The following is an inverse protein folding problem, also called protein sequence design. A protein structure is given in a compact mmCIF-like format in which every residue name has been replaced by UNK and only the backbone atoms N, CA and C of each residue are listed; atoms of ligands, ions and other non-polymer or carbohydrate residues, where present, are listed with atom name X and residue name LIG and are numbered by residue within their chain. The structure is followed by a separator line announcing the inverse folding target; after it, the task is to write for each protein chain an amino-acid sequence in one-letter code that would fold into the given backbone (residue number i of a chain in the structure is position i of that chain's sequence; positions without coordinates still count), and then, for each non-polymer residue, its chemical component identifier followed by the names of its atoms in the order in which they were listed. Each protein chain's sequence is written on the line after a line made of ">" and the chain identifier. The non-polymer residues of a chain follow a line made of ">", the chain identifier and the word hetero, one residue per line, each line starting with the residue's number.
data_IF_418492473712
#
_entry.id   IF_418492473712
#
_cell.length_a   1.000
_cell.length_b   1.000
_cell.length_c   1.000
_cell.angle_alpha   90.00
_cell.angle_beta   90.00
_cell.angle_gamma   90.00
#
_symmetry.space_group_name_H-M   'P 1'
#
loop_
_entity.id
_entity.type
_entity.pdbx_description
1 polymer ?
#
# COMPACT_ATOMS: atom_id res chain seq x y z
N UNK A 1 -19.25 57.03 -71.68
CA UNK A 1 -18.63 56.10 -70.77
C UNK A 1 -17.13 55.47 -71.22
N UNK A 2 -16.29 56.47 -70.37
CA UNK A 2 -14.91 56.20 -70.36
C UNK A 2 -13.97 55.16 -70.33
N UNK A 3 -13.24 54.93 -71.72
CA UNK A 3 -11.97 55.41 -71.50
C UNK A 3 -10.49 54.67 -70.67
N UNK A 4 -9.71 53.96 -71.48
CA UNK A 4 -8.46 54.28 -71.44
C UNK A 4 -7.86 53.46 -69.91
N UNK A 5 -6.71 52.94 -69.88
CA UNK A 5 -5.38 53.14 -70.61
C UNK A 5 -4.20 51.97 -70.05
N UNK A 6 -3.04 51.62 -70.65
CA UNK A 6 -1.95 50.62 -69.78
C UNK A 6 -1.10 51.52 -69.66
N UNK A 7 -0.95 51.56 -68.24
CA UNK A 7 1.02 52.02 -67.95
C UNK A 7 1.57 51.16 -66.91
N UNK A 8 2.84 50.92 -66.87
CA UNK A 8 3.86 50.25 -65.89
C UNK A 8 4.79 50.82 -65.25
N UNK A 9 5.63 50.58 -64.51
CA UNK A 9 6.88 50.46 -64.13
C UNK A 9 6.99 50.25 -62.55
N UNK A 10 8.34 50.16 -62.00
CA UNK A 10 9.38 50.47 -61.19
C UNK A 10 9.02 49.43 -59.62
N UNK A 11 9.94 48.36 -59.17
CA UNK A 11 11.29 48.25 -58.41
C UNK A 11 11.40 48.56 -57.04
N UNK A 12 11.69 47.37 -56.22
CA UNK A 12 12.47 47.07 -55.23
C UNK A 12 13.05 45.78 -54.55
N UNK A 13 14.20 45.24 -55.30
CA UNK A 13 14.83 44.38 -53.93
C UNK A 13 15.65 44.85 -53.02
N UNK A 14 14.92 44.37 -51.87
CA UNK A 14 15.94 44.77 -50.68
C UNK A 14 16.08 43.35 -50.15
N UNK A 15 17.86 43.56 -49.70
CA UNK A 15 18.54 42.55 -49.11
C UNK A 15 17.96 43.08 -47.40
N UNK A 16 17.43 41.78 -46.97
CA UNK A 16 17.57 41.78 -45.45
C UNK A 16 18.37 40.60 -45.43
N UNK A 17 19.46 40.52 -44.06
CA UNK A 17 20.65 39.53 -44.09
C UNK A 17 19.91 38.47 -42.98
N UNK A 18 20.68 37.76 -43.41
CA UNK A 18 20.65 36.24 -42.44
C UNK A 18 21.33 36.66 -41.13
N UNK A 19 20.59 36.69 -39.97
CA UNK A 19 20.62 36.83 -38.56
C UNK A 19 20.98 35.36 -38.43
N UNK A 20 21.97 34.51 -38.31
CA UNK A 20 22.14 33.34 -37.52
C UNK A 20 21.56 33.62 -35.79
N UNK A 21 20.29 33.19 -35.81
CA UNK A 21 20.24 32.53 -34.99
C UNK A 21 20.93 31.01 -33.52
N UNK A 22 21.25 31.28 -32.95
CA UNK A 22 22.50 30.60 -32.54
C UNK A 22 21.35 29.64 -32.25
N UNK A 23 22.04 27.60 -32.53
CA UNK A 23 21.29 26.82 -32.46
C UNK A 23 20.17 26.34 -31.10
N UNK A 24 18.79 26.62 -31.50
CA UNK A 24 18.37 25.76 -30.60
C UNK A 24 18.55 24.68 -30.38
N UNK A 25 19.46 24.13 -29.10
CA UNK A 25 20.09 23.45 -28.24
C UNK A 25 19.28 22.11 -28.39
N UNK A 26 19.16 21.26 -29.58
CA UNK A 26 18.41 19.83 -29.76
C UNK A 26 18.70 19.27 -28.14
N UNK A 27 17.71 19.26 -27.17
CA UNK A 27 17.23 18.52 -25.92
C UNK A 27 16.95 17.24 -26.91
N UNK A 28 18.00 16.81 -27.00
CA UNK A 28 18.09 14.81 -26.87
C UNK A 28 17.13 14.57 -25.93
N UNK A 29 15.99 14.18 -26.42
CA UNK A 29 14.92 13.17 -26.35
C UNK A 29 15.59 11.58 -26.36
N UNK A 30 15.84 11.31 -25.26
CA UNK A 30 15.95 10.52 -24.68
C UNK A 30 15.71 9.14 -25.55
N UNK A 31 15.55 7.84 -26.75
CA UNK A 31 15.01 7.25 -26.50
C UNK A 31 14.69 6.39 -25.53
N UNK A 32 13.19 6.11 -25.39
CA UNK A 32 12.43 5.40 -24.72
C UNK A 32 13.34 3.86 -24.20
N UNK A 33 14.18 3.74 -23.02
CA UNK A 33 14.84 3.13 -22.17
C UNK A 33 16.45 2.99 -22.16
N UNK A 34 16.80 4.00 -22.47
CA UNK A 34 18.56 4.52 -22.24
C UNK A 34 18.49 5.76 -21.54
N UNK A 35 18.04 5.43 -20.28
CA UNK A 35 18.33 6.38 -19.24
C UNK A 35 20.13 5.92 -18.79
N UNK A 36 21.00 7.24 -18.14
CA UNK A 36 21.92 7.01 -17.92
C UNK A 36 21.79 6.43 -16.46
N UNK A 37 23.17 5.65 -15.92
CA UNK A 37 23.46 5.49 -14.27
C UNK A 37 22.96 6.96 -13.57
N UNK A 38 23.15 7.94 -14.15
CA UNK A 38 23.44 9.53 -13.03
C UNK A 38 22.04 9.76 -13.01
N UNK A 39 20.96 9.66 -14.33
CA UNK A 39 19.86 9.81 -14.15
C UNK A 39 19.13 8.81 -13.13
N UNK A 40 19.25 7.74 -13.46
CA UNK A 40 18.77 6.65 -12.46
C UNK A 40 18.56 6.67 -10.86
N UNK A 41 20.33 6.93 -10.76
CA UNK A 41 20.25 7.48 -9.22
C UNK A 41 19.61 8.96 -8.62
N UNK A 42 19.63 10.06 -9.50
CA UNK A 42 19.07 10.98 -9.33
C UNK A 42 17.33 10.75 -8.98
N UNK A 43 16.66 9.86 -9.89
CA UNK A 43 15.17 9.64 -9.65
C UNK A 43 14.63 8.75 -8.39
N UNK A 44 16.28 7.77 -7.90
CA UNK A 44 16.06 6.94 -6.64
C UNK A 44 16.42 8.09 -5.44
N UNK A 45 17.09 8.97 -5.64
CA UNK A 45 17.32 9.81 -4.46
C UNK A 45 15.95 10.79 -4.54
N UNK A 46 15.48 11.22 -5.41
CA UNK A 46 13.88 12.32 -5.47
C UNK A 46 13.04 11.09 -4.85
N UNK A 47 13.27 9.80 -5.27
CA UNK A 47 11.98 8.91 -4.70
C UNK A 47 12.45 8.79 -3.15
N UNK A 48 13.53 8.42 -2.69
CA UNK A 48 13.61 8.34 -1.38
C UNK A 48 13.21 9.23 -0.32
N UNK A 49 13.47 10.40 -1.27
CA UNK A 49 13.22 11.96 -0.21
C UNK A 49 11.92 12.44 0.12
N UNK A 50 10.64 11.77 -1.14
CA UNK A 50 9.49 11.72 -1.03
C UNK A 50 8.61 10.82 -0.13
N UNK A 51 9.90 9.54 0.60
CA UNK A 51 9.71 8.79 1.29
C UNK A 51 10.31 8.92 2.29
N UNK A 52 9.78 10.03 3.72
CA UNK A 52 11.12 9.96 4.94
C UNK A 52 10.51 8.64 5.91
N UNK A 53 11.44 8.54 6.51
CA UNK A 53 11.50 7.41 7.25
C UNK A 53 11.71 7.94 8.91
N UNK A 54 10.83 6.86 9.83
CA UNK A 54 10.65 6.72 10.98
C UNK A 54 11.61 6.06 11.84
N UNK A 55 12.34 6.07 12.35
CA UNK A 55 13.17 4.57 13.82
C UNK A 55 12.53 4.43 14.49
N UNK A 56 12.45 3.43 14.71
CA UNK A 56 11.63 2.52 15.35
C UNK A 56 12.89 2.01 16.53
N UNK A 57 13.05 2.00 18.12
CA UNK A 57 14.16 1.37 18.39
C UNK A 57 14.13 -0.40 18.42
N UNK A 58 12.78 -0.73 18.07
CA UNK A 58 12.31 -2.23 18.27
C UNK A 58 11.90 -2.27 20.01
N UNK A 59 11.99 -3.11 20.54
CA UNK A 59 11.28 -3.96 21.72
C UNK A 59 10.28 -4.98 21.36
N UNK A 60 9.99 -5.69 22.91
CA UNK A 60 8.89 -6.47 23.34
C UNK A 60 7.45 -5.82 22.93
N UNK A 61 6.63 -6.28 21.98
CA UNK A 61 5.29 -5.75 22.39
C UNK A 61 4.25 -6.90 22.40
N UNK A 62 2.94 -6.89 22.59
CA UNK A 62 1.92 -8.11 22.58
C UNK A 62 1.25 -8.16 21.13
N UNK A 63 1.60 -8.94 20.49
CA UNK A 63 1.04 -8.28 18.83
C UNK A 63 -0.11 -9.49 18.85
N UNK A 64 -1.13 -8.66 18.27
CA UNK A 64 -2.69 -8.88 17.79
C UNK A 64 -3.48 -8.86 19.44
N UNK A 65 -4.63 -9.44 19.38
CA UNK A 65 -5.59 -9.64 20.45
C UNK A 65 -6.42 -10.74 20.90
N UNK A 66 -6.30 -10.66 22.18
CA UNK A 66 -7.21 -11.93 22.85
C UNK A 66 -8.61 -11.59 22.64
N UNK A 67 -9.21 -10.55 22.39
CA UNK A 67 -10.90 -10.30 22.38
C UNK A 67 -11.12 -9.21 21.37
N UNK A 68 -10.89 -9.71 20.17
CA UNK A 68 -11.44 -9.41 19.14
C UNK A 68 -12.60 -8.79 19.09
N UNK A 69 -13.35 -7.84 18.72
CA UNK A 69 -14.74 -6.99 18.21
C UNK A 69 -15.41 -8.36 17.88
N UNK A 70 -16.78 -8.50 17.89
CA UNK A 70 -17.86 -9.46 17.32
C UNK A 70 -17.91 -8.48 15.74
N UNK A 71 -18.14 -9.91 14.77
CA UNK A 71 -18.28 -9.60 13.44
C UNK A 71 -19.66 -8.46 13.16
N UNK A 72 -19.48 -7.61 12.57
CA UNK A 72 -19.82 -6.19 12.53
C UNK A 72 -21.38 -6.70 11.49
N UNK A 73 -20.79 -7.78 10.97
CA UNK A 73 -22.52 -7.80 10.36
C UNK A 73 -23.76 -9.12 11.03
N UNK A 74 -23.25 -9.37 12.34
CA UNK A 74 -23.83 -10.40 12.97
C UNK A 74 -23.25 -11.93 13.27
N UNK A 75 -23.65 -12.86 13.88
CA UNK A 75 -23.00 -14.35 14.13
C UNK A 75 -22.86 -14.59 12.85
N UNK A 76 -21.33 -15.30 11.95
CA UNK A 76 -21.28 -15.88 10.66
C UNK A 76 -21.82 -17.13 10.88
N UNK A 77 -22.60 -17.57 9.49
CA UNK A 77 -22.45 -19.08 9.36
C UNK A 77 -21.32 -19.91 9.36
N UNK A 78 -20.94 -20.68 9.63
CA UNK A 78 -19.69 -22.16 9.68
C UNK A 78 -19.39 -21.51 7.57
N UNK A 79 -20.27 -21.65 7.10
CA UNK A 79 -19.84 -21.51 5.67
C UNK A 79 -18.83 -20.26 5.51
N UNK A 80 -19.15 -19.26 6.20
CA UNK A 80 -18.42 -17.83 5.89
C UNK A 80 -16.89 -17.28 6.93
N UNK A 81 -16.84 -18.85 7.14
CA UNK A 81 -15.33 -19.12 7.73
C UNK A 81 -14.47 -19.09 6.97
N UNK A 82 -13.28 -18.99 7.11
CA UNK A 82 -12.00 -19.24 6.81
C UNK A 82 -11.35 -20.40 7.54
N UNK A 83 -11.43 -21.36 6.62
CA UNK A 83 -10.73 -22.76 7.19
C UNK A 83 -9.68 -23.62 6.48
N UNK A 84 -8.81 -23.73 7.74
CA UNK A 84 -7.84 -24.63 6.93
C UNK A 84 -7.53 -25.43 7.50
N UNK A 85 -6.85 -26.29 6.55
CA UNK A 85 -6.68 -27.64 6.91
C UNK A 85 -5.33 -28.16 7.22
N UNK A 86 -5.07 -28.45 8.70
CA UNK A 86 -3.88 -28.86 9.44
C UNK A 86 -3.13 -29.85 9.18
N UNK A 87 -1.93 -29.74 9.28
CA UNK A 87 -0.69 -31.06 8.82
C UNK A 87 -1.40 -32.39 9.24
N UNK A 88 -1.89 -32.60 10.27
CA UNK A 88 -2.65 -34.35 10.74
C UNK A 88 -4.41 -33.84 9.70
N UNK A 89 -4.32 -33.59 9.38
CA UNK A 89 -6.05 -33.56 8.73
C UNK A 89 -6.96 -33.04 8.99
N UNK A 90 -6.74 -32.06 10.87
CA UNK A 90 -8.34 -31.43 11.00
C UNK A 90 -8.22 -30.34 10.27
N UNK A 91 -9.39 -29.64 10.51
CA UNK A 91 -9.74 -28.81 9.86
C UNK A 91 -10.06 -27.40 10.94
N UNK A 92 -9.02 -25.88 10.85
CA UNK A 92 -9.55 -25.14 12.12
C UNK A 92 -10.07 -24.12 11.02
N UNK A 93 -11.29 -23.63 11.73
CA UNK A 93 -12.16 -22.43 11.40
C UNK A 93 -11.79 -21.66 11.84
N UNK A 94 -12.07 -19.97 11.19
CA UNK A 94 -11.61 -18.87 11.69
C UNK A 94 -13.18 -17.86 11.42
N UNK A 95 -13.47 -17.23 12.41
CA UNK A 95 -14.42 -16.03 11.85
C UNK A 95 -13.75 -14.78 11.55
N UNK A 96 -14.59 -14.19 11.42
CA UNK A 96 -14.03 -12.97 11.61
C UNK A 96 -13.00 -12.40 12.38
N UNK A 97 -11.64 -11.34 12.54
CA UNK A 97 -11.26 -11.10 13.40
C UNK A 97 -10.72 -12.10 13.99
N UNK A 98 -10.91 -13.32 13.93
CA UNK A 98 -10.34 -14.71 15.35
C UNK A 98 -9.29 -14.78 14.60
N UNK A 99 -8.22 -14.77 13.47
CA UNK A 99 -7.07 -14.40 12.69
C UNK A 99 -6.07 -13.48 13.28
N UNK A 100 -6.65 -12.73 14.45
CA UNK A 100 -5.86 -11.67 15.17
C UNK A 100 -5.26 -12.77 16.83
N UNK A 101 -6.04 -13.69 16.43
CA UNK A 101 -6.03 -14.41 17.89
C UNK A 101 -4.55 -15.33 17.43
N UNK A 102 -4.37 -15.80 19.06
CA UNK A 102 -4.53 -14.68 20.23
C UNK A 102 -3.24 -13.77 20.17
N UNK A 103 -3.46 -12.94 20.94
CA UNK A 103 -1.99 -12.09 21.15
C UNK A 103 -1.02 -12.82 21.84
N UNK A 104 0.44 -12.48 21.19
CA UNK A 104 1.29 -13.09 21.47
C UNK A 104 2.42 -12.15 21.54
N UNK A 105 3.73 -12.74 22.21
CA UNK A 105 4.99 -11.64 22.42
C UNK A 105 5.78 -12.01 21.30
N UNK A 106 6.13 -10.69 20.84
CA UNK A 106 6.96 -10.51 20.04
C UNK A 106 7.75 -9.09 20.43
N UNK A 107 9.71 -9.97 19.78
CA UNK A 107 10.45 -8.90 19.79
C UNK A 107 11.06 -8.57 18.61
N UNK A 108 11.29 -7.29 18.53
CA UNK A 108 12.25 -6.84 17.29
C UNK A 108 12.68 -5.76 17.41
N UNK A 109 13.98 -6.21 16.31
CA UNK A 109 15.13 -5.28 16.40
C UNK A 109 14.69 -3.54 15.85
N UNK A 110 15.81 -2.72 15.98
CA UNK A 110 15.43 -1.36 15.91
C UNK A 110 15.42 -1.20 14.05
N UNK A 111 14.59 -0.85 13.46
CA UNK A 111 14.36 -0.70 12.09
C UNK A 111 13.98 0.97 11.96
N UNK A 112 14.23 1.54 10.31
CA UNK A 112 13.10 2.28 10.19
C UNK A 112 11.79 2.23 9.00
N UNK A 113 10.91 3.13 9.49
CA UNK A 113 9.74 2.34 8.05
C UNK A 113 9.42 3.99 7.66
N UNK A 114 8.84 4.04 6.47
CA UNK A 114 8.16 4.98 5.86
C UNK A 114 6.90 5.98 7.17
N UNK A 115 6.83 6.97 7.04
CA UNK A 115 6.47 7.60 8.15
C UNK A 115 5.35 7.84 7.36
N UNK A 116 4.91 7.82 5.90
CA UNK A 116 3.36 7.70 5.22
C UNK A 116 3.01 6.59 4.20
N UNK A 117 2.05 6.67 3.43
CA UNK A 117 2.45 5.32 2.53
C UNK A 117 3.20 5.88 1.10
N UNK A 118 4.12 5.37 0.91
CA UNK A 118 4.26 5.46 -0.68
C UNK A 118 3.46 6.52 -2.03
N UNK A 119 4.11 7.12 -2.24
CA UNK A 119 2.90 8.51 -2.54
C UNK A 119 3.24 7.89 -3.89
N UNK A 120 2.02 8.48 -4.86
CA UNK A 120 2.43 7.70 -6.62
C UNK A 120 3.31 8.82 -7.12
N UNK A 121 3.42 9.75 -6.44
CA UNK A 121 5.17 10.60 -7.34
C UNK A 121 6.15 10.14 -7.01
N UNK A 122 6.48 9.46 -5.66
CA UNK A 122 7.45 8.66 -5.64
C UNK A 122 7.55 7.20 -6.32
N UNK A 123 6.26 6.52 -6.60
CA UNK A 123 6.70 5.28 -7.07
C UNK A 123 6.56 5.11 -8.56
N UNK A 124 5.80 6.67 -9.04
CA UNK A 124 6.02 7.05 -10.86
C UNK A 124 7.70 7.18 -10.79
N UNK A 125 8.35 7.60 -10.23
CA UNK A 125 9.83 7.75 -10.74
C UNK A 125 10.89 6.42 -10.91
N UNK A 126 10.02 5.20 -10.18
CA UNK A 126 10.72 3.72 -10.32
C UNK A 126 10.24 3.07 -11.88
N UNK A 127 8.76 3.60 -12.00
CA UNK A 127 7.97 3.09 -13.16
C UNK A 127 9.14 3.97 -14.36
N UNK A 128 9.03 5.06 -14.33
CA UNK A 128 9.99 5.41 -15.70
C UNK A 128 11.65 4.96 -15.79
N UNK A 129 11.88 4.19 -14.94
CA UNK A 129 13.14 3.69 -15.25
C UNK A 129 12.90 1.82 -15.69
N UNK A 130 11.65 1.66 -15.96
CA UNK A 130 11.23 0.52 -16.00
C UNK A 130 11.43 -1.10 -15.11
N UNK A 131 11.53 -0.17 -13.84
CA UNK A 131 12.11 -1.47 -12.96
C UNK A 131 10.33 -1.81 -11.81
N UNK A 132 9.98 -0.69 -11.58
CA UNK A 132 8.77 -0.83 -11.26
C UNK A 132 7.28 -1.23 -12.39
N UNK A 133 6.86 -2.05 -12.45
CA UNK A 133 5.91 -2.43 -13.02
C UNK A 133 4.69 -0.84 -12.95
N UNK A 134 4.18 -0.21 -13.57
CA UNK A 134 3.33 1.17 -13.56
C UNK A 134 2.19 0.64 -13.25
N UNK A 135 1.16 1.20 -12.59
CA UNK A 135 0.10 1.37 -11.94
C UNK A 135 -1.07 1.20 -12.95
N UNK A 136 -1.57 0.97 -12.79
CA UNK A 136 -2.91 0.06 -13.78
C UNK A 136 -4.19 1.23 -13.73
N UNK A 137 -3.73 2.41 -13.01
CA UNK A 137 -5.49 3.18 -13.11
C UNK A 137 -5.29 3.89 -13.58
N UNK A 138 -4.48 4.38 -14.90
CA UNK A 138 -5.05 5.34 -15.62
C UNK A 138 -4.39 7.05 -15.15
N UNK A 139 -5.46 7.65 -15.66
CA UNK A 139 -5.96 8.99 -14.89
C UNK A 139 -6.86 9.47 -14.10
N UNK A 140 -7.56 8.26 -13.24
CA UNK A 140 -9.02 8.26 -12.38
C UNK A 140 -8.51 9.33 -11.49
N UNK A 141 -8.90 10.62 -11.25
CA UNK A 141 -8.77 11.87 -10.12
C UNK A 141 -8.79 11.45 -9.15
N UNK A 142 -9.75 10.52 -8.84
CA UNK A 142 -10.25 10.13 -7.50
C UNK A 142 -9.34 9.42 -6.39
N UNK A 143 -7.70 8.56 -7.52
CA UNK A 143 -6.53 7.39 -7.12
C UNK A 143 -5.31 8.53 -7.89
N UNK A 144 -5.26 9.55 -8.46
CA UNK A 144 -4.26 9.88 -8.98
C UNK A 144 -4.07 11.05 -8.31
N UNK A 145 -2.19 11.26 -8.65
CA UNK A 145 -2.44 12.42 -7.91
C UNK A 145 -0.59 12.31 -7.17
N UNK A 146 0.09 13.72 -7.19
CA UNK A 146 1.67 13.27 -6.82
C UNK A 146 1.91 12.70 -5.20
N UNK A 147 0.97 13.19 -4.27
CA UNK A 147 1.09 13.01 -3.13
C UNK A 147 -0.20 12.20 -2.71
N UNK A 148 -1.08 11.63 -3.68
CA UNK A 148 -1.76 10.26 -3.01
C UNK A 148 -0.93 9.23 -2.67
N UNK A 149 -1.34 7.89 -2.09
CA UNK A 149 -0.83 6.71 -1.96
C UNK A 149 -0.88 6.38 -3.29
N UNK A 150 0.60 5.36 -3.56
CA UNK A 150 0.63 4.73 -5.10
C UNK A 150 -0.36 3.43 -4.39
N UNK A 151 -2.04 3.45 -5.54
CA UNK A 151 -2.63 2.24 -5.20
C UNK A 151 -2.61 1.88 -7.07
N UNK A 152 -3.12 0.84 -7.10
CA UNK A 152 -2.89 -0.32 -8.11
C UNK A 152 -2.08 -1.26 -8.49
N UNK A 153 -1.07 -1.25 -7.29
CA UNK A 153 -0.14 -2.23 -7.33
C UNK A 153 0.17 -2.78 -6.77
N UNK A 154 0.69 -4.37 -7.92
CA UNK A 154 0.42 -5.42 -6.72
C UNK A 154 2.13 -6.25 -5.96
N UNK A 155 1.64 -6.68 -5.07
CA UNK A 155 2.88 -6.69 -4.37
C UNK A 155 4.13 -6.71 -4.90
N UNK A 156 4.18 -7.56 -5.71
CA UNK A 156 6.29 -7.24 -6.36
C UNK A 156 6.12 -6.38 -6.95
N UNK A 157 5.43 -5.26 -7.25
CA UNK A 157 6.14 -4.07 -7.76
C UNK A 157 6.18 -3.42 -6.32
N UNK A 158 5.56 -3.28 -5.28
CA UNK A 158 5.43 -2.71 -4.36
C UNK A 158 6.60 -3.22 -3.55
N UNK A 159 7.53 -4.70 -3.61
CA UNK A 159 8.59 -5.10 -3.24
C UNK A 159 9.35 -4.18 -3.70
N UNK A 160 9.43 -4.65 -5.31
CA UNK A 160 10.53 -3.92 -6.30
C UNK A 160 10.47 -2.39 -6.06
N UNK A 161 9.70 -1.57 -5.56
CA UNK A 161 10.23 -0.39 -5.61
C UNK A 161 10.61 -0.48 -4.14
N UNK A 162 11.05 -0.89 -3.32
CA UNK A 162 11.14 -0.94 -1.72
C UNK A 162 12.41 -1.02 -2.16
N UNK A 163 12.85 -2.12 -2.46
CA UNK A 163 14.45 -2.62 -2.99
C UNK A 163 14.77 -1.66 -4.00
N UNK A 164 14.29 -1.40 -4.77
CA UNK A 164 15.02 -0.27 -5.74
C UNK A 164 15.50 0.89 -4.91
N UNK A 165 15.19 1.45 -4.17
CA UNK A 165 15.10 2.32 -2.88
C UNK A 165 16.01 2.24 -2.00
N UNK A 166 16.50 0.74 -1.72
CA UNK A 166 17.45 0.07 -1.21
C UNK A 166 16.70 -0.09 0.30
N UNK A 167 15.89 -0.31 0.26
CA UNK A 167 14.28 -0.48 1.20
C UNK A 167 14.01 -1.77 1.12
N UNK A 168 13.14 -2.12 2.11
CA UNK A 168 11.71 -3.77 1.65
C UNK A 168 10.57 -2.88 2.52
N UNK A 169 9.68 -4.50 1.81
CA UNK A 169 8.64 -3.88 2.57
C UNK A 169 8.49 -4.16 4.42
N UNK A 170 7.83 -3.38 5.22
CA UNK A 170 7.96 -4.05 6.29
C UNK A 170 7.15 -5.29 6.81
N UNK A 171 7.59 -6.11 7.77
CA UNK A 171 6.97 -7.46 8.24
C UNK A 171 5.85 -6.79 9.12
N UNK A 172 4.61 -8.22 8.78
CA UNK A 172 3.56 -7.57 9.80
C UNK A 172 4.03 -6.99 10.92
N UNK A 173 4.67 -7.68 11.92
CA UNK A 173 4.93 -7.33 12.95
C UNK A 173 5.89 -5.86 13.05
N UNK A 174 6.74 -5.57 12.29
CA UNK A 174 7.25 -4.21 12.15
C UNK A 174 6.01 -3.30 12.17
N UNK A 175 4.96 -3.59 11.14
CA UNK A 175 3.49 -2.43 10.82
C UNK A 175 3.33 -2.66 12.04
N UNK A 176 2.70 -3.91 12.62
CA UNK A 176 1.55 -3.15 14.16
C UNK A 176 2.15 -2.74 15.03
N UNK A 177 3.74 -3.24 15.47
CA UNK A 177 4.43 -2.32 16.54
C UNK A 177 4.53 -0.45 15.93
N UNK A 178 4.85 -0.33 14.63
CA UNK A 178 4.47 0.89 14.23
C UNK A 178 3.20 1.82 14.28
N UNK A 179 2.34 0.78 14.25
CA UNK A 179 1.12 1.73 14.44
C UNK A 179 0.62 1.62 15.65
N UNK A 180 1.33 0.68 16.30
CA UNK A 180 0.11 0.30 17.62
C UNK A 180 1.14 0.69 18.78
N UNK A 181 2.67 0.92 18.80
CA UNK A 181 3.36 1.21 20.02
C UNK A 181 2.94 0.37 21.11
N UNK A 182 3.63 0.19 22.32
CA UNK A 182 3.95 -1.19 23.07
C UNK A 182 2.55 -0.81 24.40
N UNK A 183 1.98 0.14 24.21
CA UNK A 183 0.51 0.32 25.13
C UNK A 183 -0.53 -0.25 24.53
N UNK A 184 -0.89 -1.11 23.53
CA UNK A 184 -2.01 -1.87 23.21
C UNK A 184 -3.08 -1.03 22.51
N UNK A 185 -3.14 -0.26 22.37
CA UNK A 185 -4.03 1.29 21.87
C UNK A 185 -4.71 0.14 20.69
N UNK A 186 -6.07 0.47 20.66
CA UNK A 186 -7.35 -0.06 19.27
C UNK A 186 -6.54 0.88 18.07
N UNK A 187 -6.93 1.78 17.73
CA UNK A 187 -5.99 2.45 16.51
C UNK A 187 -5.22 3.38 16.72
N UNK A 188 -4.20 3.30 15.61
CA UNK A 188 -3.05 4.27 15.54
C UNK A 188 -2.93 5.34 15.92
N UNK A 189 -4.27 6.34 16.47
CA UNK A 189 -4.32 7.62 17.18
C UNK A 189 -4.98 7.40 18.47
N UNK A 190 -5.15 6.03 18.78
CA UNK A 190 -5.99 5.89 19.92
C UNK A 190 -7.39 5.16 20.38
N UNK A 191 -8.41 5.94 21.38
CA UNK A 191 -9.73 4.74 21.63
C UNK A 191 -10.67 5.50 20.84
N UNK A 192 -10.29 7.10 20.69
CA UNK A 192 -11.52 7.79 20.09
C UNK A 192 -11.83 7.76 18.77
N UNK A 193 -13.30 7.12 18.94
CA UNK A 193 -13.53 7.32 17.52
C UNK A 193 -13.68 8.75 16.62
N UNK A 194 -12.92 8.31 15.19
CA UNK A 194 -13.18 9.10 14.11
C UNK A 194 -14.30 9.90 14.04
N UNK A 195 -14.29 11.08 13.85
CA UNK A 195 -15.28 12.26 13.08
C UNK A 195 -15.21 12.55 11.88
N UNK A 196 -16.08 12.45 11.03
CA UNK A 196 -15.82 12.53 9.72
C UNK A 196 -14.98 14.14 9.35
N UNK A 197 -14.20 14.08 8.49
CA UNK A 197 -12.89 14.51 8.33
C UNK A 197 -11.61 14.29 9.05
N UNK A 198 -11.98 13.72 9.98
CA UNK A 198 -10.34 13.49 11.10
C UNK A 198 -9.56 12.36 10.66
N UNK A 199 -9.71 11.45 10.03
CA UNK A 199 -9.08 9.90 9.12
C UNK A 199 -9.55 10.00 7.67
N UNK A 200 -8.73 9.73 6.88
CA UNK A 200 -8.76 9.36 5.45
C UNK A 200 -9.80 8.30 5.47
N UNK A 201 -11.15 8.31 5.90
CA UNK A 201 -12.37 7.03 5.72
C UNK A 201 -13.64 7.68 6.05
N UNK A 202 -14.23 7.59 4.65
CA UNK A 202 -15.84 8.03 3.84
C UNK A 202 -16.40 7.51 5.30
N UNK A 203 -16.80 8.14 6.39
CA UNK A 203 -18.00 8.29 7.31
C UNK A 203 -18.96 8.64 6.93
N UNK A 204 -20.67 7.68 6.55
CA UNK A 204 -21.79 8.34 6.67
C UNK A 204 -22.28 7.61 5.18
N UNK A 205 -23.66 7.41 5.03
CA UNK A 205 -23.99 6.98 4.04
C UNK A 205 -23.91 8.25 2.42
N UNK A 206 -24.32 7.49 1.27
CA UNK A 206 -23.39 8.49 0.16
C UNK A 206 -23.82 9.34 -0.07
N UNK A 207 -25.17 10.03 0.58
CA UNK A 207 -25.07 11.73 0.12
C UNK A 207 -24.78 12.38 1.40
N UNK A 208 -24.41 12.04 2.69
CA UNK A 208 -23.65 12.76 3.39
C UNK A 208 -22.46 12.01 3.93
N UNK A 209 -21.87 11.58 3.12
CA UNK A 209 -20.42 11.18 3.49
C UNK A 209 -19.51 12.43 3.53
N UNK A 210 -18.54 12.13 4.22
CA UNK A 210 -18.28 13.63 4.72
C UNK A 210 -16.83 13.40 3.74
N UNK A 211 -16.26 12.72 3.48
CA UNK A 211 -14.85 12.72 2.60
C UNK A 211 -15.53 12.52 0.96
N UNK A 212 -14.75 12.97 -0.13
CA UNK A 212 -14.88 12.40 -1.39
C UNK A 212 -14.70 10.98 -1.73
N UNK A 213 -15.24 10.05 -2.51
CA UNK A 213 -14.82 9.11 -2.75
C UNK A 213 -13.08 9.02 -3.56
N UNK A 214 -12.27 7.45 -3.23
CA UNK A 214 -10.96 7.73 -3.19
C UNK A 214 -10.02 8.01 -2.52
N UNK A 215 -8.80 8.12 -2.50
CA UNK A 215 -7.61 8.15 -1.59
C UNK A 215 -7.57 9.93 -1.55
N UNK A 216 -6.73 10.15 -0.07
CA UNK A 216 -6.57 11.31 0.25
C UNK A 216 -4.65 11.49 -0.10
N UNK A 217 -4.63 12.81 0.24
CA UNK A 217 -3.13 13.30 0.43
C UNK A 217 -2.60 12.45 1.56
N UNK A 218 -1.34 11.89 1.45
CA UNK A 218 -0.77 11.40 2.51
C UNK A 218 -0.15 12.39 3.58
N UNK A 219 -0.20 12.46 4.74
CA UNK A 219 -0.26 13.52 5.57
C UNK A 219 -1.35 14.37 5.72
N UNK A 220 -2.59 14.69 5.25
CA UNK A 220 -3.97 15.24 5.17
C UNK A 220 -4.08 15.29 6.72
N UNK A 221 -4.54 14.18 7.55
CA UNK A 221 -5.40 14.02 8.37
C UNK A 221 -4.53 14.20 9.55
N UNK A 222 -3.90 14.61 10.60
CA UNK A 222 -3.55 14.53 11.26
C UNK A 222 -3.74 13.44 13.13
N UNK A 223 -4.96 13.26 13.03
CA UNK A 223 -5.48 12.36 13.81
C UNK A 223 -5.10 11.35 13.50
N UNK A 224 -4.71 10.71 12.29
CA UNK A 224 -4.44 9.15 11.72
C UNK A 224 -2.50 9.34 12.02
N UNK A 225 -2.52 9.31 13.40
CA UNK A 225 -1.28 9.44 13.59
C UNK A 225 -0.87 8.54 14.82
N UNK A 226 -0.03 7.30 14.56
CA UNK A 226 0.58 6.65 15.57
C UNK A 226 1.45 7.17 17.01
N UNK A 227 1.55 6.40 17.88
CA UNK A 227 2.76 6.95 18.93
C UNK A 227 3.66 7.47 18.11
N UNK A 228 4.69 6.84 17.52
CA UNK A 228 5.86 6.70 16.52
C UNK A 228 5.87 7.87 15.66
N UNK A 229 4.56 8.88 15.38
CA UNK A 229 4.63 9.88 14.73
C UNK A 229 4.32 9.45 13.38
N UNK A 230 4.41 8.03 12.71
CA UNK A 230 3.80 8.17 11.40
C UNK A 230 2.20 8.51 11.07
N UNK A 231 1.91 8.94 10.22
CA UNK A 231 1.04 8.73 9.57
C UNK A 231 -0.04 8.39 8.55
N UNK A 232 -1.66 8.14 8.49
CA UNK A 232 -2.18 7.31 7.91
C UNK A 232 -1.90 5.65 8.12
N UNK A 233 -1.89 5.52 9.21
CA UNK A 233 -1.90 4.02 9.23
C UNK A 233 -3.04 3.16 9.87
N UNK A 234 -4.27 4.00 9.68
CA UNK A 234 -5.72 3.39 9.87
C UNK A 234 -6.61 3.91 9.46
N UNK A 235 -6.40 4.40 8.39
CA UNK A 235 -7.17 4.80 6.85
C UNK A 235 -6.51 4.57 5.67
N UNK A 236 -7.40 5.57 4.74
CA UNK A 236 -6.58 5.65 3.05
C UNK A 236 -6.49 4.50 2.44
N UNK A 237 -5.66 3.62 2.89
CA UNK A 237 -5.54 2.64 2.05
C UNK A 237 -4.75 1.72 3.38
N UNK A 238 -5.05 0.55 2.37
CA UNK A 238 -4.47 -1.05 3.50
C UNK A 238 -3.44 -1.23 2.61
N UNK A 239 -2.67 -1.40 3.43
CA UNK A 239 -0.07 -1.67 3.11
C UNK A 239 -0.47 -3.41 3.03
N UNK A 240 0.28 -3.19 1.68
CA UNK A 240 1.16 -5.05 1.79
C UNK A 240 2.36 -4.88 2.50
N UNK A 241 2.43 -5.97 3.28
CA UNK A 241 3.50 -5.69 4.43
C UNK A 241 4.23 -7.52 3.57
N UNK A 242 5.42 -7.97 3.97
CA UNK A 242 6.44 -8.97 3.71
C UNK A 242 5.79 -10.28 3.60
N UNK A 243 4.83 -10.58 4.45
CA UNK A 243 4.31 -11.47 5.26
C UNK A 243 3.24 -12.51 4.35
N UNK A 244 3.87 -13.59 4.21
CA UNK A 244 2.49 -14.60 4.01
C UNK A 244 0.77 -14.27 4.65
N UNK A 245 0.01 -14.79 4.25
CA UNK A 245 -1.04 -14.27 5.28
C UNK A 245 -1.30 -16.64 5.20
N UNK A 246 -1.60 -16.38 6.71
CA UNK A 246 -2.33 -17.78 7.50
C UNK A 246 -3.27 -17.13 8.57
N UNK A 247 -4.50 -17.68 8.51
CA UNK A 247 -4.99 -17.36 9.89
C UNK A 247 -4.56 -18.00 10.70
N UNK A 248 -4.02 -19.13 10.94
CA UNK A 248 -3.93 -19.34 12.09
C UNK A 248 -2.22 -19.51 12.55
N UNK A 249 -1.72 -18.34 12.13
CA UNK A 249 -0.36 -17.63 12.11
C UNK A 249 -0.13 -17.64 13.77
N UNK A 250 -0.93 -16.84 14.29
CA UNK A 250 -0.71 -16.48 15.58
C UNK A 250 -1.10 -17.36 16.84
N UNK A 251 -1.79 -18.28 16.47
CA UNK A 251 -2.64 -19.19 17.24
C UNK A 251 -1.02 -20.42 16.81
N UNK A 252 -0.51 -20.47 16.37
CA UNK A 252 1.29 -21.67 16.20
C UNK A 252 2.06 -21.11 17.18
N UNK A 253 1.58 -19.45 17.39
CA UNK A 253 2.69 -18.52 18.07
C UNK A 253 2.26 -18.31 19.66
N UNK A 254 1.09 -18.98 20.15
CA UNK A 254 0.68 -18.35 21.10
C UNK A 254 1.13 -18.68 22.33
N UNK A 255 2.16 -19.75 22.90
CA UNK A 255 2.87 -19.68 23.86
C UNK A 255 4.38 -19.62 23.59
N UNK A 256 4.69 -18.70 22.61
CA UNK A 256 6.43 -18.37 21.98
C UNK A 256 6.62 -17.35 22.41
N UNK A 257 7.59 -16.55 22.71
CA UNK A 257 8.08 -15.69 22.48
C UNK A 257 9.25 -14.98 21.29
N UNK A 258 8.72 -14.43 20.61
CA UNK A 258 9.31 -14.45 18.69
C UNK A 258 10.18 -13.12 18.60
N UNK A 259 10.74 -13.26 18.03
CA UNK A 259 12.54 -12.37 18.00
C UNK A 259 12.46 -11.90 15.89
N UNK A 260 11.67 -10.93 15.69
CA UNK A 260 12.03 -10.94 14.16
C UNK A 260 10.81 -11.88 13.36
N UNK A 261 9.50 -11.92 13.98
CA UNK A 261 8.60 -12.79 13.01
C UNK A 261 8.24 -12.02 11.64
N UNK A 262 8.74 -12.91 10.58
CA UNK A 262 8.53 -12.75 8.82
C UNK A 262 7.42 -13.38 7.95
N UNK A 263 6.51 -14.47 8.96
CA UNK A 263 5.42 -14.54 8.91
C UNK A 263 5.47 -16.24 8.57
N UNK A 264 4.62 -16.95 8.13
CA UNK A 264 5.06 -18.29 7.91
C UNK A 264 5.80 -18.03 6.42
N UNK A 265 6.53 -19.63 5.72
CA UNK A 265 7.45 -19.91 5.04
C UNK A 265 6.81 -19.53 3.73
N UNK A 266 5.54 -20.44 3.28
CA UNK A 266 4.72 -20.56 2.21
C UNK A 266 3.41 -19.73 2.84
N UNK A 267 2.30 -18.88 1.89
CA UNK A 267 1.08 -19.16 2.09
C UNK A 267 -0.06 -20.50 2.08
N UNK A 268 -0.78 -20.55 2.71
CA UNK A 268 -1.65 -21.18 3.02
C UNK A 268 -2.10 -22.36 1.45
N UNK A 269 -1.97 -23.28 1.42
CA UNK A 269 -2.96 -23.91 0.30
C UNK A 269 -4.50 -23.76 0.75
N UNK A 270 -4.95 -22.79 0.23
CA UNK A 270 -6.62 -22.96 0.41
C UNK A 270 -7.17 -24.28 0.15
N UNK A 271 -8.03 -24.57 0.40
CA UNK A 271 -8.97 -25.83 0.70
C UNK A 271 -10.36 -24.82 0.47
N UNK A 272 -10.92 -24.44 -0.66
CA UNK A 272 -12.02 -23.75 -0.66
C UNK A 272 -12.93 -24.85 -0.83
N UNK A 273 -14.12 -25.06 0.64
CA UNK A 273 -14.76 -26.22 0.58
C UNK A 273 -16.43 -25.83 -0.07
N UNK A 274 -16.25 -25.92 -1.43
CA UNK A 274 -17.48 -25.47 -2.41
C UNK A 274 -18.64 -26.56 -1.72
N UNK A 275 -19.70 -25.96 -1.38
CA UNK A 275 -21.06 -26.72 -0.59
C UNK A 275 -21.82 -26.92 -2.12
N UNK A 276 -21.31 -26.91 -3.44
CA UNK A 276 -22.05 -26.81 -3.86
C UNK A 276 -22.19 -28.94 -5.00
N UNK A 277 -23.18 -29.25 -3.90
CA UNK A 277 -23.35 -30.99 -5.13
C UNK A 277 -23.98 -30.99 -5.99
N UNK A 278 -23.25 -30.17 -7.05
CA UNK A 278 -23.34 -30.94 -8.41
C UNK A 278 -22.44 -31.17 -9.35
N UNK A 279 -22.13 -31.58 -10.70
CA UNK A 279 -21.58 -31.96 -11.96
C UNK A 279 -20.66 -30.75 -12.14
N UNK A 280 -19.82 -30.27 -11.55
CA UNK A 280 -19.90 -28.38 -11.64
C UNK A 280 -18.62 -27.97 -10.95
N UNK A 281 -18.74 -28.75 -9.67
CA UNK A 281 -17.75 -28.06 -8.17
C UNK A 281 -16.43 -28.14 -8.79
N UNK A 282 -15.91 -27.45 -8.70
CA UNK A 282 -14.53 -26.92 -9.38
C UNK A 282 -14.02 -26.80 -8.22
N UNK A 283 -13.29 -27.72 -7.89
CA UNK A 283 -12.01 -27.84 -6.74
C UNK A 283 -11.14 -26.10 -7.22
N UNK A 284 -11.49 -25.12 -6.41
CA UNK A 284 -10.73 -24.09 -7.21
C UNK A 284 -9.38 -24.31 -6.26
N UNK A 285 -8.46 -25.24 -6.79
CA UNK A 285 -6.92 -25.19 -6.10
C UNK A 285 -6.43 -23.59 -5.92
N UNK A 286 -6.79 -22.96 -5.24
CA UNK A 286 -5.69 -21.67 -5.18
C UNK A 286 -4.80 -21.77 -4.63
N UNK A 287 -4.29 -22.23 -5.41
CA UNK A 287 -2.69 -22.15 -5.33
C UNK A 287 -2.35 -20.51 -5.16
N UNK A 288 -2.69 -19.52 -4.52
CA UNK A 288 -3.06 -17.90 -5.01
C UNK A 288 -2.24 -17.64 -3.66
N UNK A 289 -1.03 -17.51 -3.88
CA UNK A 289 -0.10 -16.81 -2.73
C UNK A 289 -0.24 -15.55 -2.03
N UNK A 290 -1.15 -16.17 -0.84
CA UNK A 290 -1.61 -14.53 -0.25
C UNK A 290 -0.63 -14.09 0.63
N UNK A 291 -0.85 -12.54 0.60
CA UNK A 291 0.02 -11.80 1.23
C UNK A 291 -0.83 -11.02 2.33
N UNK A 292 -0.41 -10.65 3.05
CA UNK A 292 -0.62 -9.86 4.73
C UNK A 292 -1.05 -8.09 4.09
N UNK A 293 -2.58 -8.18 4.25
CA UNK A 293 -2.27 -6.27 4.47
C UNK A 293 -3.21 -5.67 5.56
N UNK A 294 -2.83 -4.35 5.96
CA UNK A 294 -2.98 -3.66 7.02
C UNK A 294 -3.76 -2.35 7.03
N UNK A 295 -4.50 -2.16 7.95
CA UNK A 295 -4.27 -0.17 8.12
C UNK A 295 -6.12 -0.20 7.81
N UNK A 296 -6.80 -0.69 6.66
CA UNK A 296 -7.97 -0.03 6.59
C UNK A 296 -7.78 0.46 5.12
N UNK A 297 -8.49 1.39 4.97
CA UNK A 297 -8.75 1.67 3.44
C UNK A 297 -10.08 3.41 3.51
N UNK A 298 -10.09 3.88 2.45
CA UNK A 298 -10.73 4.80 2.39
C UNK A 298 -12.56 4.81 2.26
N UNK A 299 -12.57 3.26 2.06
CA UNK A 299 -13.96 3.06 1.20
C UNK A 299 -14.99 2.60 2.72
N UNK A 300 -16.35 3.47 2.70
CA UNK A 300 -17.40 3.55 3.33
C UNK A 300 -17.99 2.50 3.85
N UNK A 301 -17.90 1.26 3.10
CA UNK A 301 -18.10 -0.17 3.57
C UNK A 301 -17.44 -1.03 4.39
N UNK A 302 -16.61 -0.64 5.21
CA UNK A 302 -15.46 -1.37 5.99
C UNK A 302 -16.13 -0.29 7.17
N UNK A 303 -16.61 -1.45 8.15
CA UNK A 303 -16.27 -0.97 9.68
C UNK A 303 -15.43 -0.36 10.47
N UNK A 304 -15.35 0.02 11.27
CA UNK A 304 -14.38 1.30 11.82
C UNK A 304 -13.34 0.07 12.38
N UNK A 305 -13.86 -1.13 12.89
CA UNK A 305 -13.65 -2.38 13.24
C UNK A 305 -12.48 -2.54 11.92
N UNK A 306 -12.45 -2.14 11.11
CA UNK A 306 -11.21 -2.78 10.23
C UNK A 306 -10.05 -1.66 9.58
N UNK A 307 -10.26 -0.96 10.84
CA UNK A 307 -9.01 0.06 10.87
C UNK A 307 -8.23 -0.10 12.20
N UNK A 308 -8.59 -0.57 13.30
CA UNK A 308 -7.85 -1.10 13.87
C UNK A 308 -6.30 -1.73 13.79
N UNK A 309 -5.37 -1.74 14.30
CA UNK A 309 -4.11 -2.16 14.87
C UNK A 309 -3.74 -3.09 14.83
N UNK A 310 -4.44 -3.87 15.18
CA UNK A 310 -4.87 -5.48 15.04
C UNK A 310 -4.84 -6.06 13.69
N UNK A 311 -5.83 -5.37 13.07
CA UNK A 311 -6.54 -5.96 11.88
C UNK A 311 -5.68 -6.64 10.44
N UNK A 312 -6.33 -7.52 10.13
CA UNK A 312 -5.09 -8.34 9.28
C UNK A 312 -6.38 -8.78 8.01
N UNK A 313 -5.77 -8.89 6.83
CA UNK A 313 -6.69 -9.72 6.03
C UNK A 313 -5.66 -10.31 5.11
N UNK A 314 -5.58 -11.33 4.16
CA UNK A 314 -5.04 -12.22 3.20
C UNK A 314 -5.36 -11.77 1.68
N UNK A 315 -4.44 -11.63 1.07
CA UNK A 315 -5.03 -11.45 -0.50
C UNK A 315 -3.43 -11.61 -1.19
N UNK A 316 -4.75 -12.40 -2.34
CA UNK A 316 -3.59 -12.46 -3.47
C UNK A 316 -2.90 -11.40 -4.09
N UNK A 317 -1.55 -12.02 -4.07
CA UNK A 317 -0.39 -11.56 -4.08
C UNK A 317 -0.47 -10.72 -5.92
N UNK A 318 -1.60 -11.58 -6.58
CA UNK A 318 -1.56 -10.72 -8.23
C UNK A 318 -2.61 -10.11 -8.23
N UNK A 319 -3.69 -9.97 -7.24
CA UNK A 319 -4.94 -8.66 -7.59
C UNK A 319 -5.51 -9.23 -8.67
N UNK A 320 -6.22 -10.72 -9.21
CA UNK A 320 -6.84 -10.50 -10.73
C UNK A 320 -8.46 -10.10 -10.49
N UNK A 321 -9.00 -9.80 -9.36
CA UNK A 321 -9.92 -9.10 -9.18
C UNK A 321 -9.30 -7.31 -9.14
N UNK A 322 -9.63 -6.89 -10.15
CA UNK A 322 -9.12 -4.94 -9.97
C UNK A 322 -10.14 -4.43 -8.29
N UNK A 323 -11.16 -4.47 -7.97
CA UNK A 323 -11.39 -3.99 -7.25
C UNK A 323 -11.14 -3.48 -5.66
N UNK A 324 -9.95 -4.38 -5.51
CA UNK A 324 -8.86 -4.64 -4.22
C UNK A 324 -8.20 -4.13 -4.70
N UNK A 325 -7.26 -3.31 -5.85
CA UNK A 325 -6.11 -2.81 -6.02
C UNK A 325 -6.70 -1.02 -5.77
N UNK A 326 -7.60 -0.53 -5.94
CA UNK A 326 -7.79 0.79 -5.42
C UNK A 326 -7.11 0.84 -3.82
N UNK A 327 -7.54 0.37 -3.36
CA UNK A 327 -7.56 0.19 -1.73
C UNK A 327 -6.49 -0.09 -1.32
N UNK A 328 -5.24 -1.01 -1.75
CA UNK A 328 -4.16 -1.03 -1.14
C UNK A 328 -2.98 -0.27 -1.80
N UNK A 329 -2.25 0.38 -1.17
CA UNK A 329 -1.26 0.71 -1.35
C UNK A 329 0.14 -0.10 -0.66
N UNK A 330 0.98 1.17 -0.11
CA UNK A 330 2.38 0.17 0.55
C UNK A 330 3.12 1.22 1.34
N UNK A 331 4.04 1.06 1.97
CA UNK A 331 4.92 1.59 2.70
C UNK A 331 6.29 0.83 2.64
N UNK A 332 7.63 1.36 3.12
CA UNK A 332 8.80 1.19 3.17
C UNK A 332 9.26 0.74 4.30
N UNK A 333 10.11 -0.39 4.61
CA UNK A 333 10.77 -0.49 5.88
C UNK A 333 12.63 -0.43 5.05
N UNK A 334 13.54 -0.18 6.40
CA UNK A 334 14.72 -0.44 6.85
C UNK A 334 15.34 -1.00 7.56
N UNK A 335 15.84 -2.11 7.62
CA UNK A 335 16.61 -2.83 9.08
C UNK A 335 18.03 -2.31 9.25
N UNK A 336 17.57 -1.81 10.38
CA UNK A 336 19.36 -0.86 11.13
C UNK A 336 19.97 -1.80 11.78
N UNK A 337 21.49 -2.12 11.43
CA UNK A 337 22.66 -2.45 12.23
C UNK A 337 22.45 -2.55 13.85
N UNK A 338 22.45 -3.71 14.56
CA UNK A 338 22.14 -3.57 15.70
C UNK A 338 23.41 -2.64 16.35
N UNK A 339 23.88 -1.69 17.00
CA UNK A 339 25.59 -1.26 17.30
C UNK A 339 25.78 -2.33 18.28
N UNK A 340 26.83 -2.06 17.83
CA UNK A 340 28.18 -3.36 18.74
C UNK A 340 27.28 -3.56 19.95
N UNK A 341 27.88 -4.42 20.30
CA UNK A 341 27.92 -4.52 22.07
C UNK A 341 29.35 -3.84 22.26
N UNK A 342 28.76 -3.22 23.85
CA UNK A 342 29.70 -2.27 24.24
C UNK A 342 30.78 -3.57 25.03
#
# INVERSE_FOLDING_TARGET
>A
MTERGATGWLVAMALIGTTLVPGCGKKKQSEPGKQSREEIAQLKQEAAELSPMVRIEGGCFRMGNDNPPPAPNGPESEEDKLCVKGREGAVECFGVYEDEMPAHDVCLDPFEIDRHEVTFGAFQKCAETLICKPSDLGSDVDFWGPNRPAVGVEWQAARAFCEWIGRRLPTEAEWELAARGTDGRTFPWGEQEPKCGEIAMRLGEEKDACDRFGTKNVELYPMDKSPFGLMDMGANVREWVSDFYHPGYYLALRDQKTTNPAGPEHALEVFVNSTGEGEGAQNLFLTEQQRVVRGGTWLFSEPLTSYRTTNRRGVDETQRLRGELLTIGFRCARSIAAPPAP
#
